data_IF_512613586910
#
_entry.id   IF_512613586910
#
_cell.length_a   1.000
_cell.length_b   1.000
_cell.length_c   1.000
_cell.angle_alpha   90.00
_cell.angle_beta   90.00
_cell.angle_gamma   90.00
#
_symmetry.space_group_name_H-M   'P 1'
#
loop_
_entity.id
_entity.type
_entity.pdbx_description
1 polymer ?
#
# COMPACT_ATOMS: atom_id res chain seq x y z
N UNK A 1 -1.71 10.01 0.98
CA UNK A 1 -0.58 9.32 0.94
C UNK A 1 0.76 9.74 1.69
N UNK A 2 1.02 8.93 3.28
CA UNK A 2 2.18 9.41 3.98
C UNK A 2 3.10 8.79 3.48
N UNK A 3 3.95 9.05 2.94
CA UNK A 3 5.07 8.08 2.39
C UNK A 3 6.36 7.15 3.71
N UNK A 4 6.51 7.75 4.68
CA UNK A 4 6.78 7.79 5.43
C UNK A 4 6.38 6.32 6.34
N UNK A 5 4.88 6.66 6.70
CA UNK A 5 4.04 5.66 7.12
C UNK A 5 3.78 4.00 6.12
N UNK A 6 4.20 4.34 4.71
CA UNK A 6 3.72 3.52 4.04
C UNK A 6 4.93 2.38 3.67
N UNK A 7 6.12 3.47 3.92
CA UNK A 7 7.60 2.25 3.61
C UNK A 7 7.62 1.70 4.85
N UNK A 8 7.38 2.45 6.26
CA UNK A 8 7.73 2.18 7.83
C UNK A 8 6.62 0.38 7.89
N UNK A 9 5.68 0.48 7.68
CA UNK A 9 4.60 -0.07 7.51
C UNK A 9 4.64 -1.16 6.42
N UNK A 10 5.83 -1.36 5.80
CA UNK A 10 5.54 -2.33 4.71
C UNK A 10 6.71 -3.58 5.05
N UNK A 11 7.49 -3.19 6.11
CA UNK A 11 9.05 -4.41 6.93
C UNK A 11 9.86 -4.35 6.28
N UNK A 12 10.64 -5.34 5.78
CA UNK A 12 11.85 -5.92 4.98
C UNK A 12 11.91 -5.86 3.55
N UNK A 13 10.68 -6.21 3.08
CA UNK A 13 10.37 -6.48 1.66
C UNK A 13 10.33 -5.30 0.87
N UNK A 14 11.47 -5.65 -0.18
CA UNK A 14 11.51 -4.35 -0.96
C UNK A 14 10.07 -4.36 -1.91
N UNK A 15 9.56 -5.67 -2.42
CA UNK A 15 8.52 -5.81 -3.24
C UNK A 15 7.42 -5.34 -2.42
N UNK A 16 7.00 -5.53 -1.33
CA UNK A 16 6.09 -4.95 -0.35
C UNK A 16 5.81 -3.52 -0.45
N UNK A 17 7.21 -2.95 0.06
CA UNK A 17 7.34 -1.51 -0.33
C UNK A 17 7.46 -0.46 -1.38
N UNK A 18 7.61 -1.59 -2.74
CA UNK A 18 7.09 -0.96 -4.03
C UNK A 18 6.09 -1.05 -3.94
N UNK A 19 4.99 -1.73 -3.43
CA UNK A 19 3.84 -2.51 -4.23
C UNK A 19 3.22 -1.15 -3.30
N UNK A 20 3.53 -0.50 -1.82
CA UNK A 20 2.61 -0.09 -0.83
C UNK A 20 2.94 1.68 -1.74
N UNK A 21 4.47 1.71 -2.30
CA UNK A 21 4.27 2.92 -2.73
C UNK A 21 3.72 3.15 -4.06
N UNK A 22 3.53 2.04 -4.97
CA UNK A 22 2.99 2.37 -6.46
C UNK A 22 1.50 2.62 -6.13
N UNK A 23 1.03 2.58 -4.56
CA UNK A 23 -0.88 1.60 -4.49
C UNK A 23 -1.67 3.09 -5.40
N UNK A 24 -1.58 3.74 -5.11
CA UNK A 24 -2.40 5.29 -5.74
C UNK A 24 -2.38 5.23 -7.23
N UNK A 25 -1.59 4.48 -8.04
CA UNK A 25 -0.98 4.60 -9.57
C UNK A 25 -2.15 3.39 -9.88
N UNK A 26 -2.41 2.13 -9.31
CA UNK A 26 -3.05 1.19 -9.62
C UNK A 26 -4.50 1.27 -9.07
N UNK A 27 -5.33 1.47 -10.23
CA UNK A 27 -6.31 1.70 -10.18
C UNK A 27 -7.53 0.06 -9.99
N UNK A 28 -8.43 0.09 -8.97
CA UNK A 28 -9.50 -1.21 -9.23
C UNK A 28 -8.37 -2.19 -8.83
N UNK A 29 -8.89 -3.49 -9.80
CA UNK A 29 -8.49 -4.60 -9.62
C UNK A 29 -7.43 -4.64 -10.61
N UNK A 30 -6.29 -3.92 -11.04
CA UNK A 30 -5.24 -3.74 -11.64
C UNK A 30 -4.08 -4.38 -11.18
N UNK A 31 -4.27 -3.91 -9.74
CA UNK A 31 -3.28 -5.10 -9.19
C UNK A 31 -3.05 -6.49 -9.37
N UNK A 32 -4.06 -6.73 -9.50
CA UNK A 32 -4.03 -8.56 -10.09
C UNK A 32 -2.95 -9.15 -11.18
N UNK A 33 -2.55 -7.83 -12.05
CA UNK A 33 -1.30 -8.20 -12.60
C UNK A 33 -0.19 -7.87 -12.28
N UNK A 34 0.08 -7.84 -10.92
CA UNK A 34 1.39 -7.82 -10.46
C UNK A 34 1.53 -9.02 -9.91
N UNK A 35 3.18 -9.32 -9.55
CA UNK A 35 3.41 -10.64 -8.96
C UNK A 35 2.85 -10.26 -7.57
N UNK A 36 2.34 -11.60 -6.82
CA UNK A 36 1.80 -11.62 -5.22
C UNK A 36 2.40 -10.86 -4.48
N UNK A 37 3.88 -10.48 -4.34
CA UNK A 37 4.39 -9.53 -3.20
C UNK A 37 4.57 -8.18 -3.45
N UNK A 38 3.86 -7.58 -4.72
CA UNK A 38 3.67 -6.40 -5.14
C UNK A 38 2.43 -6.24 -4.79
N UNK A 39 1.75 -7.15 -5.13
CA UNK A 39 -0.21 -7.04 -4.72
C UNK A 39 -0.32 -6.77 -3.76
N UNK A 40 0.64 -7.91 -2.51
CA UNK A 40 0.38 -7.31 -1.65
C UNK A 40 0.67 -5.69 -0.52
N UNK A 41 1.59 -5.64 -1.39
CA UNK A 41 2.39 -3.88 -1.25
C UNK A 41 0.72 -2.81 -1.41
N UNK A 42 0.39 -3.33 -2.72
CA UNK A 42 -1.06 -2.58 -3.07
C UNK A 42 -1.90 -2.36 -1.99
N UNK A 43 -2.28 -3.67 -1.94
CA UNK A 43 -3.48 -3.91 -0.61
C UNK A 43 -3.34 -3.14 0.87
N UNK A 44 -2.15 -3.34 0.92
CA UNK A 44 -1.67 -2.60 2.48
C UNK A 44 -1.47 -1.00 2.34
N UNK A 45 -1.39 -0.71 0.91
CA UNK A 45 -1.15 1.06 0.57
C UNK A 45 -2.71 0.95 1.07
N UNK A 46 -3.94 0.36 0.59
CA UNK A 46 -4.79 1.04 0.26
C UNK A 46 -6.03 0.64 1.86
N UNK A 47 -5.29 -0.28 2.95
CA UNK A 47 -5.76 -0.32 4.17
C UNK A 47 -4.85 0.92 5.22
N UNK A 48 -3.96 1.27 5.06
CA UNK A 48 -3.05 2.71 5.68
C UNK A 48 -4.10 3.37 5.41
N UNK A 49 -3.98 4.02 4.01
CA UNK A 49 -5.03 5.62 3.77
C UNK A 49 -6.31 5.11 4.49
N UNK A 50 -6.93 3.82 3.80
CA UNK A 50 -8.36 3.94 4.39
C UNK A 50 -8.86 3.65 5.89
N UNK A 51 -7.33 2.79 6.79
CA UNK A 51 -7.02 3.72 8.30
C UNK A 51 -7.40 4.65 8.57
N UNK A 52 -6.25 5.32 8.12
CA UNK A 52 -5.91 6.95 8.36
C UNK A 52 -7.49 7.99 8.27
N UNK A 53 -7.79 7.57 6.90
CA UNK A 53 -8.89 8.27 6.35
C UNK A 53 -10.42 8.14 7.44
N UNK A 54 -10.22 7.35 8.10
CA UNK A 54 -11.41 6.30 8.64
C UNK A 54 -11.43 6.98 10.34
N UNK A 55 -10.43 7.07 10.45
CA UNK A 55 -9.76 7.38 12.34
C UNK A 55 -10.03 8.53 12.69
N UNK A 56 -10.87 8.92 13.72
CA UNK A 56 -11.16 10.08 14.05
C UNK A 56 -9.80 11.09 14.78
N UNK A 57 -9.12 10.56 15.04
CA UNK A 57 -7.89 11.30 15.74
C UNK A 57 -6.50 10.94 15.19
N UNK A 58 -6.38 11.07 13.55
CA UNK A 58 -5.77 10.92 12.48
C UNK A 58 -6.00 11.89 11.80
#
# INVERSE_FOLDING_TARGET
MNVLAHIYLSGDSDKIIIGNYIGDYVKGRDYLKYPEAIRKGIILHRLIDGFTDRHPVV
#
